data_IF_682683743997
#
_entry.id   IF_682683743997
#
_cell.length_a   1.000
_cell.length_b   1.000
_cell.length_c   1.000
_cell.angle_alpha   90.00
_cell.angle_beta   90.00
_cell.angle_gamma   90.00
#
_symmetry.space_group_name_H-M   'P 1'
#
loop_
_entity.id
_entity.type
_entity.pdbx_description
1 polymer ?
#
# COMPACT_ATOMS: atom_id res chain seq x y z
N UNK A 1 14.24 -41.71 7.84
CA UNK A 1 12.72 -42.23 8.12
C UNK A 1 12.11 -41.04 8.86
N UNK A 2 11.59 -39.79 9.01
CA UNK A 2 11.22 -38.81 9.67
C UNK A 2 9.29 -39.49 10.40
N UNK A 3 9.78 -39.80 11.82
CA UNK A 3 8.67 -39.81 12.59
C UNK A 3 7.42 -39.55 12.33
N UNK A 4 5.92 -40.04 11.62
CA UNK A 4 5.08 -39.33 12.01
C UNK A 4 4.71 -38.08 12.60
N UNK A 5 4.71 -38.82 13.88
CA UNK A 5 4.40 -38.22 15.00
C UNK A 5 4.98 -36.30 15.48
N UNK A 6 6.24 -36.20 15.04
CA UNK A 6 7.12 -35.27 14.57
C UNK A 6 6.34 -34.22 13.75
N UNK A 7 5.83 -34.77 12.39
CA UNK A 7 5.09 -34.18 11.95
C UNK A 7 4.01 -33.40 11.46
N UNK A 8 3.18 -34.34 12.67
CA UNK A 8 2.08 -33.44 13.21
C UNK A 8 2.41 -32.62 14.31
N UNK A 9 3.59 -32.53 15.03
CA UNK A 9 3.40 -31.11 16.01
C UNK A 9 4.37 -30.36 15.28
N UNK A 10 4.76 -30.57 14.24
CA UNK A 10 5.44 -29.24 13.10
C UNK A 10 4.02 -28.41 12.27
N UNK A 11 3.26 -29.37 12.39
CA UNK A 11 1.95 -28.54 11.96
C UNK A 11 1.29 -27.69 13.01
N UNK A 12 1.28 -28.25 14.22
CA UNK A 12 0.34 -27.26 15.75
C UNK A 12 1.25 -26.29 15.77
N UNK A 13 2.49 -26.89 16.02
CA UNK A 13 3.50 -25.24 16.07
C UNK A 13 3.34 -24.16 14.90
N UNK A 14 2.88 -24.51 13.96
CA UNK A 14 2.99 -22.89 12.59
C UNK A 14 1.82 -22.53 13.00
N UNK A 15 0.29 -23.11 13.37
CA UNK A 15 -0.89 -22.83 13.75
C UNK A 15 -0.79 -21.98 14.59
N UNK A 16 0.06 -22.04 15.72
CA UNK A 16 -0.29 -21.23 17.10
C UNK A 16 0.28 -19.79 16.86
N UNK A 17 1.35 -19.16 15.62
CA UNK A 17 2.07 -18.37 15.06
C UNK A 17 0.96 -17.57 14.35
N UNK A 18 -0.26 -16.88 14.80
CA UNK A 18 -1.17 -16.02 14.33
C UNK A 18 -0.52 -14.86 15.11
N UNK A 19 0.49 -13.97 14.18
CA UNK A 19 0.97 -12.61 14.35
C UNK A 19 -0.48 -12.22 15.04
N UNK A 20 -0.71 -11.22 16.04
CA UNK A 20 -1.70 -10.30 16.62
C UNK A 20 -1.47 -9.43 15.47
N UNK A 21 -1.88 -9.40 14.51
CA UNK A 21 -2.08 -7.98 13.30
C UNK A 21 -2.74 -6.54 14.41
N UNK A 22 -1.52 -5.62 15.03
CA UNK A 22 -2.08 -4.70 15.46
C UNK A 22 -2.63 -3.70 14.82
N UNK A 23 -3.95 -3.97 14.91
CA UNK A 23 -5.23 -3.42 13.98
C UNK A 23 -5.16 -2.04 14.94
N UNK A 24 -4.75 -0.90 14.32
CA UNK A 24 -5.13 0.39 15.23
C UNK A 24 -6.97 0.67 14.69
N UNK A 25 -7.28 0.90 16.17
CA UNK A 25 -8.85 1.38 15.82
C UNK A 25 -8.82 2.74 15.35
N UNK A 26 -8.81 2.52 14.22
CA UNK A 26 -9.23 3.72 13.19
C UNK A 26 -10.34 4.08 12.85
N UNK A 27 -10.93 5.15 13.05
CA UNK A 27 -12.54 5.60 12.60
C UNK A 27 -13.31 5.22 12.03
N UNK A 28 -11.78 5.83 10.57
CA UNK A 28 -12.45 6.08 8.91
C UNK A 28 -10.98 6.36 8.22
N UNK A 29 -11.19 5.99 7.10
CA UNK A 29 -10.37 6.16 5.78
C UNK A 29 -10.70 7.35 4.97
N UNK A 30 -9.35 8.29 4.80
CA UNK A 30 -9.25 9.12 4.01
C UNK A 30 -8.43 8.61 2.54
N UNK A 31 -9.21 8.36 1.67
CA UNK A 31 -9.27 8.11 0.42
C UNK A 31 -8.86 9.98 -0.10
N UNK A 32 -7.63 9.75 -0.40
CA UNK A 32 -6.91 11.47 -1.11
C UNK A 32 -6.65 11.13 -2.58
N UNK A 33 -7.38 12.32 -3.44
CA UNK A 33 -7.16 12.65 -4.78
C UNK A 33 -6.07 13.08 -4.42
N UNK A 34 -5.09 13.77 -5.89
CA UNK A 34 -4.44 14.73 -6.05
C UNK A 34 -4.95 15.22 -7.50
N UNK A 35 -4.88 16.52 -8.05
CA UNK A 35 -4.97 16.63 -9.42
C UNK A 35 -3.42 16.90 -9.91
N UNK A 36 -2.65 16.03 -10.63
CA UNK A 36 -1.29 15.94 -11.09
C UNK A 36 -0.88 17.07 -12.17
N UNK A 37 -2.24 17.57 -13.08
CA UNK A 37 -1.77 19.29 -13.74
C UNK A 37 -1.21 20.47 -12.58
N UNK A 38 -1.82 20.37 -11.35
CA UNK A 38 -1.63 21.37 -10.46
C UNK A 38 0.13 20.90 -9.73
N UNK A 39 -0.15 19.99 -9.75
CA UNK A 39 1.25 19.14 -8.85
C UNK A 39 2.09 18.98 -9.46
N UNK A 40 2.02 18.85 -11.04
CA UNK A 40 3.20 18.93 -12.16
C UNK A 40 3.68 20.20 -12.59
N UNK A 41 2.34 21.29 -12.64
CA UNK A 41 2.63 22.84 -12.24
C UNK A 41 3.76 23.00 -11.51
N UNK A 42 3.90 22.75 -10.24
CA UNK A 42 4.17 23.38 -9.33
C UNK A 42 5.69 22.52 -9.33
N UNK A 43 6.14 20.91 -9.66
CA UNK A 43 7.14 20.72 -9.97
C UNK A 43 7.72 21.24 -11.19
N UNK A 44 7.38 21.38 -12.15
CA UNK A 44 8.12 22.06 -13.36
C UNK A 44 8.88 23.23 -12.59
N UNK A 45 8.27 24.05 -12.02
CA UNK A 45 8.82 25.23 -11.49
C UNK A 45 10.13 25.28 -11.07
N UNK A 46 10.43 24.28 -10.07
CA UNK A 46 11.55 23.89 -9.55
C UNK A 46 12.65 23.34 -10.35
N UNK A 47 11.94 22.09 -10.73
CA UNK A 47 12.85 21.70 -11.83
C UNK A 47 11.85 20.86 -13.46
N UNK A 48 12.26 21.89 -14.55
CA UNK A 48 11.59 21.90 -15.69
C UNK A 48 11.51 20.49 -16.55
N UNK A 49 10.74 20.05 -16.68
CA UNK A 49 10.14 19.04 -17.58
C UNK A 49 10.45 17.42 -17.01
N UNK A 50 10.38 17.89 -15.89
CA UNK A 50 10.59 16.49 -15.00
C UNK A 50 8.95 15.83 -14.77
N UNK A 51 7.94 16.69 -14.69
CA UNK A 51 6.47 15.85 -14.72
C UNK A 51 5.67 16.26 -15.23
N UNK A 52 5.67 15.14 -16.54
CA UNK A 52 5.07 14.92 -17.41
C UNK A 52 3.55 14.03 -17.31
N UNK A 53 2.36 14.65 -17.97
CA UNK A 53 0.93 14.08 -17.62
C UNK A 53 0.54 13.42 -19.30
N UNK A 54 0.60 12.44 -18.87
CA UNK A 54 -0.21 11.93 -20.61
C UNK A 54 -1.17 12.00 -20.86
N UNK A 55 -1.16 12.13 -22.28
CA UNK A 55 -2.43 12.71 -22.81
C UNK A 55 -3.61 11.56 -22.66
N UNK A 56 -4.86 12.27 -22.12
CA UNK A 56 -5.99 11.11 -21.69
C UNK A 56 -5.96 10.71 -20.73
N UNK A 57 -4.88 11.50 -19.71
CA UNK A 57 -4.80 10.73 -18.73
C UNK A 57 -6.21 11.17 -17.71
N UNK A 58 -6.89 10.72 -16.41
CA UNK A 58 -7.67 10.94 -15.96
C UNK A 58 -7.41 12.64 -15.23
N UNK A 59 -8.12 13.63 -14.74
CA UNK A 59 -8.15 14.84 -14.24
C UNK A 59 -7.60 14.77 -12.54
N UNK A 60 -8.32 13.12 -12.20
CA UNK A 60 -8.08 13.00 -10.88
C UNK A 60 -7.00 11.79 -10.47
N UNK A 61 -6.15 11.17 -9.98
CA UNK A 61 -5.43 10.63 -9.53
C UNK A 61 -5.41 10.20 -8.09
N UNK A 62 -5.31 8.74 -7.56
CA UNK A 62 -5.17 7.97 -6.62
C UNK A 62 -3.74 8.77 -5.57
N UNK A 63 -3.87 9.64 -4.63
CA UNK A 63 -2.79 9.97 -3.84
C UNK A 63 -2.14 8.82 -2.76
N UNK A 64 -3.68 8.34 -2.00
CA UNK A 64 -3.07 7.36 -1.29
C UNK A 64 -4.40 7.12 -0.66
N UNK A 65 -4.65 6.47 0.60
CA UNK A 65 -5.50 5.80 1.15
C UNK A 65 -4.61 5.47 2.91
N UNK A 66 -5.40 6.75 3.50
CA UNK A 66 -5.03 6.63 4.98
C UNK A 66 -5.50 6.37 6.05
#
# INVERSE_FOLDING_TARGET
MLPKRLSIFLLFASLTIAKKRHVSDFEFFTFAQMFPAAVCQVDNMDDPATCKIPTGASPWTVHGLW
#
